data_IF_413455077792
#
_entry.id   IF_413455077792
#
_cell.length_a   1.000
_cell.length_b   1.000
_cell.length_c   1.000
_cell.angle_alpha   90.00
_cell.angle_beta   90.00
_cell.angle_gamma   90.00
#
_symmetry.space_group_name_H-M   'P 1'
#
loop_
_entity.id
_entity.type
_entity.pdbx_description
1 polymer ?
#
# COMPACT_ATOMS: atom_id res chain seq x y z
N UNK A 1 -12.01 -24.95 1.28
CA UNK A 1 -12.06 -23.27 1.48
C UNK A 1 -10.89 -22.57 2.50
N UNK A 2 -10.09 -21.58 1.72
CA UNK A 2 -9.06 -20.37 2.75
C UNK A 2 -9.33 -19.67 2.95
N UNK A 3 -9.30 -19.04 3.80
CA UNK A 3 -9.76 -17.61 4.54
C UNK A 3 -8.27 -16.70 4.68
N UNK A 4 -7.79 -15.23 4.18
CA UNK A 4 -6.47 -15.38 3.99
C UNK A 4 -6.67 -13.69 4.37
N UNK A 5 -6.12 -12.95 5.54
CA UNK A 5 -5.83 -11.40 5.43
C UNK A 5 -4.56 -11.53 5.36
N UNK A 6 -4.32 -10.34 4.45
CA UNK A 6 -2.98 -9.38 3.69
C UNK A 6 -2.98 -7.92 4.60
N UNK A 7 -2.05 -7.68 4.97
CA UNK A 7 -1.36 -6.57 5.48
C UNK A 7 -0.42 -5.69 4.92
N UNK A 8 -0.58 -4.71 3.98
CA UNK A 8 0.02 -3.73 3.15
C UNK A 8 0.41 -2.40 3.83
N UNK A 9 1.88 -1.99 3.91
CA UNK A 9 1.97 -0.76 4.20
C UNK A 9 3.74 -0.40 4.08
N UNK A 10 3.90 -0.89 2.66
CA UNK A 10 5.36 -0.79 2.15
C UNK A 10 5.93 0.74 1.84
N UNK A 11 4.61 1.70 2.02
CA UNK A 11 4.63 3.11 0.93
C UNK A 11 3.91 3.96 2.15
N UNK A 12 3.16 5.17 1.17
CA UNK A 12 2.69 5.82 1.82
C UNK A 12 0.82 5.58 2.01
N UNK A 13 0.74 4.17 1.89
CA UNK A 13 -0.60 3.62 1.61
C UNK A 13 -0.47 2.18 2.69
N UNK A 14 -1.41 2.18 3.63
CA UNK A 14 -2.07 0.75 4.60
C UNK A 14 -3.23 0.56 4.06
N UNK A 15 -3.06 -0.77 3.65
CA UNK A 15 -3.99 -1.46 3.51
C UNK A 15 -4.62 -2.58 4.35
N UNK A 16 -5.81 -2.98 4.63
CA UNK A 16 -5.57 -4.53 5.35
C UNK A 16 -6.90 -4.78 4.04
N UNK A 17 -6.77 -6.44 3.36
CA UNK A 17 -7.76 -6.95 2.82
C UNK A 17 -8.00 -8.39 3.37
N UNK A 18 -9.45 -9.17 3.07
CA UNK A 18 -9.63 -10.16 3.49
C UNK A 18 -9.99 -11.14 2.24
N UNK A 19 -9.60 -12.31 1.87
CA UNK A 19 -9.58 -12.86 0.50
C UNK A 19 -10.47 -14.08 1.14
N UNK A 20 -11.29 -14.49 0.17
CA UNK A 20 -11.77 -16.46 0.62
C UNK A 20 -11.74 -16.83 -0.57
N UNK A 21 -10.80 -17.89 -0.53
CA UNK A 21 -11.00 -18.68 -2.15
C UNK A 21 -10.83 -18.21 -3.46
N UNK A 22 -10.07 -16.87 -3.43
CA UNK A 22 -9.71 -15.76 -4.85
C UNK A 22 -11.25 -14.81 -4.76
N UNK A 23 -12.17 -14.68 -3.83
CA UNK A 23 -12.61 -13.61 -3.50
C UNK A 23 -12.31 -12.59 -2.89
N UNK A 24 -12.56 -11.54 -2.97
CA UNK A 24 -12.37 -10.35 -1.94
C UNK A 24 -13.38 -9.98 -1.26
N UNK A 25 -13.03 -10.34 -0.21
CA UNK A 25 -14.46 -10.09 0.93
C UNK A 25 -13.94 -8.72 1.69
N UNK A 26 -12.91 -8.23 1.53
CA UNK A 26 -12.38 -6.73 1.81
C UNK A 26 -11.45 -6.11 1.74
N UNK A 27 -11.18 -5.09 1.59
CA UNK A 27 -9.73 -4.50 0.70
C UNK A 27 -9.90 -2.97 1.14
N UNK A 28 -9.99 -2.18 3.04
CA UNK A 28 -10.19 -1.30 2.97
C UNK A 28 -8.18 -0.72 2.85
N UNK A 29 -8.50 0.69 3.18
CA UNK A 29 -7.53 1.35 2.83
C UNK A 29 -7.03 2.96 3.14
N UNK A 30 -6.20 3.23 3.95
CA UNK A 30 -5.53 4.58 4.29
C UNK A 30 -4.98 5.28 3.80
N UNK A 31 -4.75 6.26 3.05
CA UNK A 31 -3.26 6.73 2.40
C UNK A 31 -2.91 8.26 3.05
N UNK A 32 -1.53 8.18 3.77
CA UNK A 32 -1.14 9.66 3.77
C UNK A 32 -0.63 10.56 3.10
N UNK A 33 -1.11 11.59 3.07
CA UNK A 33 -1.17 12.76 2.24
C UNK A 33 -0.54 13.66 2.98
N UNK A 34 0.52 14.13 2.64
CA UNK A 34 1.14 15.45 2.43
C UNK A 34 1.27 16.40 2.00
N UNK A 35 1.05 18.02 2.25
CA UNK A 35 0.87 19.04 2.35
C UNK A 35 1.15 19.21 0.63
N UNK A 36 0.66 19.82 -0.12
CA UNK A 36 1.74 20.13 -1.79
C UNK A 36 2.85 20.40 -1.85
N UNK A 37 3.78 20.02 -2.72
CA UNK A 37 5.24 20.25 -2.60
C UNK A 37 6.02 19.46 -1.89
N UNK A 38 5.72 18.99 -0.69
CA UNK A 38 6.20 17.68 0.26
C UNK A 38 5.88 16.41 -0.21
N UNK A 39 7.24 15.65 0.11
CA UNK A 39 6.81 14.06 -0.09
C UNK A 39 6.60 13.55 1.33
N UNK A 40 6.33 12.37 1.02
CA UNK A 40 6.27 11.64 2.60
C UNK A 40 7.55 10.93 3.24
N UNK A 41 7.80 11.33 4.36
CA UNK A 41 8.93 10.91 5.03
C UNK A 41 8.83 9.63 5.77
N UNK A 42 10.10 8.74 6.04
CA UNK A 42 9.54 7.04 6.30
C UNK A 42 8.94 7.55 7.62
N UNK A 43 9.43 8.73 8.82
CA UNK A 43 8.95 8.47 10.09
C UNK A 43 6.87 8.50 10.60
N UNK A 44 7.14 9.95 9.46
CA UNK A 44 5.61 10.24 9.92
C UNK A 44 4.44 9.48 8.90
N UNK A 45 5.50 8.85 7.68
CA UNK A 45 4.70 7.60 7.20
C UNK A 45 4.09 5.86 8.59
N UNK A 46 5.29 5.82 8.82
CA UNK A 46 4.89 4.82 10.17
C UNK A 46 4.69 5.62 11.37
N UNK A 47 4.16 6.67 11.74
CA UNK A 47 3.13 7.58 12.65
C UNK A 47 2.03 6.72 11.75
N UNK A 48 1.76 7.15 11.21
CA UNK A 48 0.42 7.52 10.11
C UNK A 48 -0.06 5.69 10.18
N UNK A 49 1.16 4.92 9.72
CA UNK A 49 0.36 3.32 10.10
C UNK A 49 0.12 2.99 11.23
N UNK A 50 0.65 3.66 12.39
CA UNK A 50 0.68 3.13 13.87
C UNK A 50 -0.87 3.75 14.23
N UNK A 51 -1.23 4.46 13.54
CA UNK A 51 -2.40 5.33 14.27
C UNK A 51 -3.27 4.55 13.71
N UNK A 52 -3.56 3.99 12.38
CA UNK A 52 -4.42 3.88 11.73
C UNK A 52 -4.92 2.18 11.12
N UNK A 53 -3.79 1.75 11.39
CA UNK A 53 -3.73 0.09 11.31
C UNK A 53 -4.44 -0.92 12.17
N UNK A 54 -5.06 -0.66 13.51
CA UNK A 54 -6.20 -0.80 14.23
C UNK A 54 -7.02 -0.97 13.58
N UNK A 55 -7.75 0.39 13.83
CA UNK A 55 -8.82 0.73 12.74
C UNK A 55 -9.25 -0.21 11.71
N UNK A 56 -8.44 0.08 10.66
CA UNK A 56 -8.57 -0.65 8.94
C UNK A 56 -8.92 -2.21 9.62
N UNK A 57 -8.15 -3.11 10.69
CA UNK A 57 -7.87 -4.44 10.70
C UNK A 57 -9.49 -4.84 10.93
N UNK A 58 -10.05 -3.68 11.96
CA UNK A 58 -11.46 -3.59 12.73
C UNK A 58 -12.45 -3.77 11.48
N UNK A 59 -12.09 -2.49 10.78
CA UNK A 59 -12.87 -2.41 9.32
C UNK A 59 -12.73 -3.27 8.33
N UNK A 60 -11.77 -4.50 8.35
CA UNK A 60 -11.41 -4.95 7.04
C UNK A 60 -12.43 -6.40 7.80
N UNK A 61 -12.55 -6.05 8.95
CA UNK A 61 -12.72 -7.94 9.62
C UNK A 61 -14.65 -7.51 9.07
N UNK A 62 -14.78 -6.27 9.94
CA UNK A 62 -16.17 -6.16 10.09
C UNK A 62 -17.23 -6.06 8.20
N UNK A 63 -15.97 -5.45 7.09
CA UNK A 63 -16.91 -5.65 5.83
C UNK A 63 -17.07 -6.81 5.26
N UNK A 64 -15.78 -8.06 5.33
CA UNK A 64 -16.05 -9.10 5.46
C UNK A 64 -16.83 -9.81 6.26
N UNK A 65 -17.56 -9.84 7.56
CA UNK A 65 -18.15 -10.50 8.18
C UNK A 65 -17.70 -11.56 8.56
N UNK A 66 -16.43 -11.60 8.97
CA UNK A 66 -15.39 -12.74 9.64
C UNK A 66 -15.11 -12.26 11.01
N UNK A 67 -14.26 -13.74 11.75
CA UNK A 67 -13.80 -12.80 13.09
C UNK A 67 -12.35 -13.55 13.22
N UNK A 68 -11.35 -13.19 13.74
CA UNK A 68 -9.77 -13.53 13.17
C UNK A 68 -9.77 -14.69 13.63
N UNK A 69 -10.48 -15.98 14.17
CA UNK A 69 -10.57 -17.00 14.45
C UNK A 69 -11.08 -18.02 13.00
N UNK A 70 -11.84 -17.20 12.31
CA UNK A 70 -11.98 -17.87 11.12
C UNK A 70 -10.92 -17.75 9.94
N UNK A 71 -9.57 -16.57 10.08
CA UNK A 71 -8.57 -16.92 9.25
C UNK A 71 -8.15 -17.99 9.33
N UNK A 72 -7.14 -18.19 7.89
CA UNK A 72 -6.67 -19.62 8.31
C UNK A 72 -5.10 -19.33 8.02
N UNK A 73 -4.44 -18.03 7.31
CA UNK A 73 -3.35 -17.30 7.72
C UNK A 73 -3.44 -16.13 7.59
N UNK A 74 -2.09 -15.65 7.91
CA UNK A 74 -1.75 -14.11 8.09
C UNK A 74 -0.82 -13.77 7.23
N UNK A 75 -1.08 -13.00 6.03
CA UNK A 75 -0.27 -12.15 5.05
C UNK A 75 0.25 -10.95 5.34
N UNK A 76 1.67 -10.80 5.12
CA UNK A 76 2.21 -9.72 5.04
C UNK A 76 3.19 -8.91 4.55
N UNK A 77 3.23 -7.89 3.64
CA UNK A 77 4.62 -7.68 3.02
C UNK A 77 5.64 -7.12 3.67
N UNK A 78 6.70 -8.24 3.35
CA UNK A 78 8.20 -8.71 4.22
C UNK A 78 8.68 -7.32 2.84
N UNK A 79 8.42 -7.48 2.65
CA UNK A 79 9.20 -6.54 1.21
C UNK A 79 9.41 -6.26 -0.12
N UNK A 80 10.35 -5.75 -0.82
CA UNK A 80 10.33 -4.26 -0.86
C UNK A 80 9.55 -3.27 0.03
N UNK A 81 10.28 -1.94 0.25
CA UNK A 81 9.42 -1.14 0.62
C UNK A 81 10.19 -0.24 2.19
N UNK A 82 9.69 1.24 2.31
CA UNK A 82 10.24 1.78 2.62
C UNK A 82 10.41 0.87 4.84
N UNK A 83 11.56 1.08 5.37
CA UNK A 83 11.62 0.38 5.98
C UNK A 83 10.87 0.68 7.53
N UNK A 84 10.73 1.74 7.78
CA UNK A 84 9.86 1.86 9.25
C UNK A 84 8.43 1.56 8.83
N UNK A 85 8.04 2.08 8.22
CA UNK A 85 6.28 1.42 7.45
C UNK A 85 6.40 0.25 8.10
N UNK A 86 7.40 -0.40 6.73
CA UNK A 86 6.94 -2.46 6.50
C UNK A 86 7.53 -2.61 8.22
N UNK A 87 8.51 -2.36 8.86
CA UNK A 87 8.54 -2.60 10.72
C UNK A 87 6.77 -2.55 11.48
N UNK A 88 6.77 -1.14 11.50
CA UNK A 88 5.09 -1.12 12.09
C UNK A 88 4.26 -2.32 11.21
N UNK A 89 3.77 -2.42 10.16
CA UNK A 89 3.19 -3.30 9.99
C UNK A 89 3.59 -4.58 9.83
N UNK A 90 4.48 -5.13 10.02
CA UNK A 90 5.19 -6.84 10.19
C UNK A 90 4.87 -6.91 11.86
N UNK A 91 5.05 -5.97 12.76
CA UNK A 91 4.90 -5.85 14.16
C UNK A 91 3.64 -6.39 14.60
N UNK A 92 2.93 -5.63 14.10
CA UNK A 92 0.94 -5.97 13.74
C UNK A 92 0.51 -7.52 13.18
N UNK A 93 0.44 -7.47 12.20
CA UNK A 93 0.83 -8.76 11.48
C UNK A 93 1.24 -10.40 12.30
N UNK A 94 2.40 -10.10 12.89
CA UNK A 94 3.08 -11.08 13.64
C UNK A 94 2.33 -11.06 15.17
N UNK A 95 1.48 -10.45 15.53
CA UNK A 95 0.82 -10.19 16.72
C UNK A 95 -0.05 -10.55 16.43
N UNK A 96 -1.16 -10.87 15.67
CA UNK A 96 -2.12 -11.18 15.32
C UNK A 96 -2.45 -12.48 14.91
N UNK A 97 -1.73 -12.92 14.14
CA UNK A 97 -1.22 -14.09 13.74
C UNK A 97 -0.89 -15.10 15.26
N UNK A 98 -0.32 -14.61 16.31
CA UNK A 98 0.24 -15.27 17.38
C UNK A 98 -1.24 -15.27 18.25
N UNK A 99 -1.80 -14.15 18.40
CA UNK A 99 -3.02 -14.17 19.23
C UNK A 99 -4.29 -15.16 18.18
N UNK A 100 -4.23 -15.14 17.14
CA UNK A 100 -5.67 -16.00 16.79
C UNK A 100 -4.57 -17.53 16.42
N UNK A 101 -3.49 -17.50 16.89
CA UNK A 101 -2.71 -19.11 16.31
C UNK A 101 -2.57 -19.66 15.11
N UNK A 102 -2.28 -18.61 14.37
CA UNK A 102 -2.18 -18.65 12.86
C UNK A 102 -1.25 -18.74 12.04
N UNK A 103 -0.93 -19.36 11.31
CA UNK A 103 0.53 -19.40 10.44
C UNK A 103 0.68 -18.05 10.10
N UNK A 104 2.30 -17.39 9.42
CA UNK A 104 2.15 -16.16 8.87
C UNK A 104 2.89 -16.09 7.81
N UNK A 105 2.97 -15.96 7.06
CA UNK A 105 3.52 -15.56 5.44
C UNK A 105 3.78 -14.29 5.19
N UNK A 106 5.16 -13.93 5.23
CA UNK A 106 6.24 -12.67 4.57
C UNK A 106 5.57 -13.09 2.98
N UNK A 107 5.28 -12.43 2.35
CA UNK A 107 4.77 -12.07 1.06
C UNK A 107 6.00 -10.96 0.15
N UNK A 108 6.66 -11.70 -0.73
CA UNK A 108 8.03 -10.71 -1.76
C UNK A 108 6.66 -10.53 -3.10
N UNK A 109 7.42 -9.45 -3.95
CA UNK A 109 6.62 -9.63 -5.09
C UNK A 109 7.55 -10.92 -6.12
N UNK A 110 6.38 -11.67 -5.93
CA UNK A 110 6.00 -13.42 -6.69
C UNK A 110 6.84 -14.37 -5.77
N UNK A 111 6.69 -15.47 -5.18
CA UNK A 111 7.93 -16.50 -4.46
C UNK A 111 7.39 -18.16 -4.85
N UNK A 112 8.50 -18.63 -5.15
CA UNK A 112 8.57 -19.67 -6.09
C UNK A 112 7.98 -20.53 -6.90
N UNK A 113 8.33 -19.93 -8.15
CA UNK A 113 10.02 -20.28 -8.99
C UNK A 113 10.52 -19.42 -10.17
N UNK A 114 10.74 -17.54 -9.59
CA UNK A 114 11.46 -16.65 -9.89
C UNK A 114 10.53 -15.74 -10.65
N UNK A 115 10.56 -14.67 -9.76
CA UNK A 115 10.59 -13.36 -10.97
C UNK A 115 12.30 -13.08 -11.37
N UNK A 116 12.04 -12.67 -13.05
CA UNK A 116 13.35 -12.39 -13.64
C UNK A 116 13.33 -10.57 -13.92
N UNK A 117 13.98 -10.06 -13.22
CA UNK A 117 13.88 -8.86 -13.76
C UNK A 117 14.85 -8.57 -15.11
N UNK A 118 13.92 -8.43 -16.60
CA UNK A 118 14.67 -8.44 -17.35
C UNK A 118 15.24 -6.65 -18.24
N UNK A 119 14.63 -5.94 -17.35
CA UNK A 119 14.82 -4.51 -17.32
C UNK A 119 14.29 -4.02 -16.07
N UNK A 120 15.18 -2.98 -15.84
CA UNK A 120 14.65 -2.12 -14.31
C UNK A 120 15.26 -0.40 -14.69
N UNK A 121 14.59 0.30 -13.96
CA UNK A 121 15.12 1.38 -13.99
C UNK A 121 16.67 1.30 -13.13
N UNK A 122 17.57 2.44 -13.92
CA UNK A 122 19.22 1.92 -13.15
C UNK A 122 18.81 3.59 -12.38
N UNK A 123 18.10 4.67 -12.44
CA UNK A 123 18.20 5.14 -11.02
C UNK A 123 16.61 5.43 -10.11
N UNK A 124 15.23 6.35 -10.03
CA UNK A 124 14.43 6.31 -10.06
C UNK A 124 13.08 5.44 -10.71
N UNK A 125 12.15 5.23 -9.82
CA UNK A 125 10.90 4.70 -10.39
C UNK A 125 10.28 6.12 -11.37
N UNK A 126 9.51 5.59 -12.29
CA UNK A 126 8.86 6.71 -12.47
C UNK A 126 7.55 7.06 -12.11
N UNK A 127 7.11 6.72 -10.98
CA UNK A 127 6.37 7.30 -10.48
C UNK A 127 7.06 8.50 -9.35
N UNK A 128 8.15 7.80 -8.59
CA UNK A 128 8.68 9.39 -8.02
C UNK A 128 9.04 10.20 -9.00
N UNK A 129 9.26 9.98 -9.84
CA UNK A 129 10.05 11.17 -11.02
C UNK A 129 8.71 12.10 -11.49
N UNK A 130 7.30 11.40 -11.32
CA UNK A 130 5.95 12.32 -11.47
C UNK A 130 6.11 12.86 -10.01
N UNK A 131 6.12 12.31 -9.03
CA UNK A 131 5.87 12.66 -7.71
C UNK A 131 6.79 13.86 -7.64
N UNK A 132 8.19 13.62 -7.97
CA UNK A 132 8.97 14.89 -8.05
C UNK A 132 8.70 16.52 -8.62
N UNK A 133 8.14 15.81 -9.77
CA UNK A 133 7.89 16.94 -10.60
C UNK A 133 6.63 17.64 -10.21
N UNK A 134 5.33 16.92 -9.64
CA UNK A 134 4.46 17.46 -8.91
C UNK A 134 4.64 18.54 -8.08
N UNK A 135 5.57 18.34 -7.17
CA UNK A 135 6.35 18.88 -5.87
C UNK A 135 7.04 20.02 -6.30
N UNK A 136 7.86 20.04 -7.38
CA UNK A 136 8.24 21.64 -7.92
C UNK A 136 7.41 22.31 -8.45
N UNK A 137 6.01 21.97 -8.85
CA UNK A 137 5.31 22.30 -9.41
C UNK A 137 3.75 22.91 -8.51
N UNK A 138 4.26 22.25 -7.13
CA UNK A 138 3.20 22.69 -5.76
C UNK A 138 1.87 22.05 -6.13
N UNK A 139 1.59 20.55 -6.82
CA UNK A 139 0.37 20.49 -7.64
C UNK A 139 -0.18 20.04 -6.26
N UNK A 140 -1.29 19.04 -5.81
CA UNK A 140 -1.74 18.97 -4.74
C UNK A 140 -1.34 16.97 -4.92
N UNK A 141 -1.28 16.91 -3.47
CA UNK A 141 -0.89 14.99 -3.55
C UNK A 141 -2.08 14.45 -3.03
N UNK A 142 -3.33 15.09 -3.48
CA UNK A 142 -4.91 14.79 -2.92
C UNK A 142 -5.37 14.41 -4.78
N UNK A 143 -6.10 13.00 -5.24
CA UNK A 143 -5.63 11.80 -4.20
C UNK A 143 -4.55 11.14 -4.33
N UNK A 144 -3.51 11.62 -5.58
CA UNK A 144 -1.80 11.36 -5.67
C UNK A 144 -1.64 12.32 -6.46
N UNK A 145 -0.28 12.64 -6.47
CA UNK A 145 0.19 13.55 -6.98
C UNK A 145 0.27 13.51 -9.20
N UNK A 146 0.27 11.79 -9.23
CA UNK A 146 0.21 11.46 -10.66
C UNK A 146 -1.23 11.53 -11.55
N UNK A 147 -2.27 11.17 -10.32
CA UNK A 147 -3.42 11.80 -10.46
C UNK A 147 -3.61 12.48 -11.32
N UNK A 148 -2.92 13.81 -10.41
CA UNK A 148 -3.59 15.75 -10.39
C UNK A 148 -2.24 15.63 -11.95
N UNK A 149 -1.39 15.51 -12.11
CA UNK A 149 -0.55 14.72 -13.60
C UNK A 149 -1.25 15.27 -14.16
N UNK A 150 -1.79 13.63 -14.35
CA UNK A 150 -2.73 13.03 -15.65
C UNK A 150 -3.94 13.79 -15.96
N UNK A 151 -4.24 14.65 -15.08
CA UNK A 151 -5.99 15.47 -15.52
C UNK A 151 -5.32 16.69 -15.80
N UNK A 152 -4.14 17.18 -15.43
CA UNK A 152 -3.72 18.78 -16.25
C UNK A 152 -3.09 18.69 -17.64
N UNK A 153 -2.72 17.16 -17.63
CA UNK A 153 -2.07 16.95 -19.22
C UNK A 153 -3.54 16.53 -20.10
N UNK A 154 -4.31 16.10 -19.88
CA UNK A 154 -5.38 15.82 -20.23
C UNK A 154 -6.50 17.45 -21.13
N UNK A 155 -6.03 18.20 -20.23
CA UNK A 155 -6.81 19.37 -20.41
C UNK A 155 -5.83 20.05 -21.28
N UNK A 156 -4.60 19.92 -21.39
CA UNK A 156 -3.61 20.83 -22.15
C UNK A 156 -3.45 19.45 -23.64
N UNK A 157 -3.56 18.58 -23.78
CA UNK A 157 -3.19 17.70 -24.86
C UNK A 157 -4.25 18.49 -26.42
N UNK A 158 -5.07 19.27 -26.50
CA UNK A 158 -5.46 20.16 -27.71
C UNK A 158 -4.62 21.22 -27.66
N UNK A 159 -3.60 21.65 -26.94
CA UNK A 159 -2.46 23.12 -27.46
C UNK A 159 -2.15 22.30 -28.01
N UNK A 160 -1.36 21.18 -28.03
CA UNK A 160 -0.06 20.50 -28.70
C UNK A 160 -0.45 20.03 -30.16
N UNK A 161 -1.72 19.23 -30.46
CA UNK A 161 -2.18 18.86 -31.65
C UNK A 161 -2.64 19.74 -32.93
N UNK A 162 -2.12 21.43 -32.36
CA UNK A 162 -2.97 22.60 -33.14
C UNK A 162 -2.02 23.09 -33.95
N UNK A 163 -0.40 22.28 -33.72
CA UNK A 163 0.10 22.68 -34.74
C UNK A 163 0.80 21.54 -35.59
#
# INVERSE_FOLDING_TARGET
>A
MTITIGFEGSANKLGIGVVKDGIVLSNCRSTYITPPGQGFLPRETACHHQQHILDLLEEALDVAKIKGTDVDAVCYTKGPGIAAPLISVAVVARTVAQLWNKPIIGVIAYNEKRYRIFGETIDIAVGNCLDRFARVLKLSNNPSPGYNIEQLAKRYFHVFTAV
#
